data_IF_577120102031
#
_entry.id   IF_577120102031
#
_cell.length_a   1.000
_cell.length_b   1.000
_cell.length_c   1.000
_cell.angle_alpha   90.00
_cell.angle_beta   90.00
_cell.angle_gamma   90.00
#
_symmetry.space_group_name_H-M   'P 1'
#
loop_
_entity.id
_entity.type
_entity.pdbx_description
1 polymer ?
#
# COMPACT_ATOMS: atom_id res chain seq x y z
N UNK A 1 26.03 32.33 11.67
CA UNK A 1 26.57 33.74 11.65
C UNK A 1 25.56 34.81 12.79
N UNK A 2 26.13 35.19 13.10
CA UNK A 2 25.95 36.27 14.12
C UNK A 2 25.27 37.50 12.76
N UNK A 3 24.32 38.69 14.26
CA UNK A 3 23.70 39.06 13.08
C UNK A 3 24.55 40.30 13.45
N UNK A 4 25.17 41.13 12.11
CA UNK A 4 26.31 41.89 11.17
C UNK A 4 27.09 41.70 10.95
N UNK A 5 27.71 39.82 11.04
CA UNK A 5 28.89 39.38 10.57
C UNK A 5 29.05 39.32 9.34
N UNK A 6 30.08 39.92 8.62
CA UNK A 6 30.36 40.13 7.28
C UNK A 6 31.23 39.02 7.00
N UNK A 7 30.79 38.29 5.60
CA UNK A 7 31.41 37.56 5.08
C UNK A 7 32.44 38.34 4.48
N UNK A 8 33.98 37.35 4.65
CA UNK A 8 34.93 37.99 3.61
C UNK A 8 35.32 37.50 2.07
N UNK A 9 34.39 36.50 1.90
CA UNK A 9 34.22 36.12 0.85
C UNK A 9 33.44 37.07 -0.89
N UNK A 10 34.24 37.21 -2.10
CA UNK A 10 33.75 38.14 -3.00
C UNK A 10 32.34 38.33 -2.95
N UNK A 11 31.61 37.64 -2.86
CA UNK A 11 30.32 37.46 -2.36
C UNK A 11 29.75 37.97 -1.38
N UNK A 12 29.71 38.76 -0.37
CA UNK A 12 29.22 39.29 0.69
C UNK A 12 27.79 38.87 0.79
N UNK A 13 27.25 37.58 1.74
CA UNK A 13 25.64 37.28 1.68
C UNK A 13 25.44 37.50 3.30
N UNK A 14 24.32 38.82 3.89
CA UNK A 14 24.43 39.13 4.79
C UNK A 14 22.78 38.54 5.54
N UNK A 15 22.88 37.92 7.43
CA UNK A 15 21.59 37.46 7.68
C UNK A 15 20.95 38.57 7.77
N UNK A 16 19.48 38.61 7.34
CA UNK A 16 18.27 39.69 6.80
C UNK A 16 17.41 39.24 8.44
N UNK A 17 17.47 39.47 9.01
CA UNK A 17 16.04 39.12 9.90
C UNK A 17 15.77 37.42 9.88
N UNK A 18 14.50 37.62 10.38
CA UNK A 18 14.09 35.70 10.13
C UNK A 18 12.24 36.19 9.27
N UNK A 19 11.98 34.89 9.31
CA UNK A 19 10.34 34.86 8.11
C UNK A 19 10.54 34.10 9.60
N UNK A 20 8.88 34.66 10.24
CA UNK A 20 8.24 33.95 11.36
C UNK A 20 7.31 32.47 10.36
N UNK A 21 7.21 31.55 10.42
CA UNK A 21 6.59 30.39 9.74
C UNK A 21 5.91 29.41 11.17
N UNK A 22 4.81 29.42 10.71
CA UNK A 22 4.12 27.97 11.62
C UNK A 22 4.08 26.66 10.71
N UNK A 23 4.44 25.70 11.95
CA UNK A 23 4.52 24.32 10.92
C UNK A 23 3.45 23.64 11.69
N UNK A 24 2.82 22.82 11.12
CA UNK A 24 2.16 22.04 11.86
C UNK A 24 3.02 20.68 12.23
N UNK A 25 2.61 20.59 13.54
CA UNK A 25 3.41 19.07 13.63
C UNK A 25 2.33 17.94 15.02
N UNK A 26 2.77 16.83 15.12
CA UNK A 26 1.93 16.17 15.77
C UNK A 26 1.96 16.81 17.36
N UNK A 27 2.28 17.94 17.64
CA UNK A 27 2.17 18.28 18.89
C UNK A 27 1.43 19.88 19.13
N UNK A 28 0.73 19.82 17.93
CA UNK A 28 -0.13 21.38 17.15
C UNK A 28 1.01 21.80 16.27
N UNK A 29 0.22 22.97 16.36
CA UNK A 29 1.01 24.61 15.25
C UNK A 29 2.34 25.10 16.51
N UNK A 30 3.40 24.83 15.68
CA UNK A 30 5.04 25.33 16.28
C UNK A 30 4.97 26.92 14.97
N UNK A 31 5.19 27.58 15.84
CA UNK A 31 5.52 29.13 15.41
C UNK A 31 7.17 28.77 15.25
N UNK A 32 7.60 28.80 14.26
CA UNK A 32 9.39 28.93 14.45
C UNK A 32 10.27 30.46 13.59
N UNK A 33 11.06 30.77 13.61
CA UNK A 33 11.55 32.23 13.64
C UNK A 33 12.88 31.46 12.57
N UNK A 34 12.79 31.28 11.19
CA UNK A 34 13.81 30.98 10.57
C UNK A 34 14.23 32.01 9.85
N UNK A 35 15.65 31.75 10.35
CA UNK A 35 16.93 33.03 9.17
C UNK A 35 16.82 32.95 8.19
N UNK A 36 16.91 34.39 7.63
CA UNK A 36 16.87 34.61 5.97
C UNK A 36 18.23 35.17 5.82
N UNK A 37 18.49 35.11 4.43
CA UNK A 37 19.78 36.02 3.87
C UNK A 37 19.13 36.91 3.03
N UNK A 38 19.84 38.14 2.81
CA UNK A 38 19.97 38.97 1.37
C UNK A 38 19.15 38.40 0.05
N UNK A 39 20.33 37.69 0.44
CA UNK A 39 19.95 36.94 -1.57
C UNK A 39 19.27 36.00 -1.63
N UNK A 40 18.52 35.63 -0.70
CA UNK A 40 17.80 33.97 -0.22
C UNK A 40 18.66 33.01 -0.81
N UNK A 41 19.48 32.92 -0.63
CA UNK A 41 20.52 31.75 -1.02
C UNK A 41 20.79 30.85 0.33
N UNK A 42 20.28 31.22 1.49
CA UNK A 42 19.93 30.46 2.56
C UNK A 42 18.90 29.44 2.75
N UNK A 43 19.33 27.36 2.92
CA UNK A 43 18.59 26.60 2.97
C UNK A 43 18.44 26.23 4.43
N UNK A 44 17.38 26.52 4.52
CA UNK A 44 17.18 26.03 6.44
C UNK A 44 17.53 24.56 6.20
N UNK A 45 18.28 24.26 7.38
CA UNK A 45 18.05 22.45 7.60
C UNK A 45 17.41 21.79 8.03
N UNK A 46 16.95 22.09 8.82
CA UNK A 46 15.39 21.64 10.05
C UNK A 46 14.52 22.01 9.27
N UNK A 47 13.85 23.00 8.78
CA UNK A 47 12.90 22.64 7.80
C UNK A 47 13.00 23.12 6.85
N UNK A 48 13.16 22.79 5.74
CA UNK A 48 12.75 22.86 4.26
C UNK A 48 11.87 24.47 3.92
N UNK A 49 12.57 25.02 3.21
CA UNK A 49 11.91 26.17 2.36
C UNK A 49 10.14 26.18 1.82
N UNK A 50 9.90 25.79 1.98
CA UNK A 50 8.53 25.39 1.84
C UNK A 50 7.97 24.11 2.49
N UNK A 51 8.23 23.29 3.23
CA UNK A 51 7.63 22.26 4.12
C UNK A 51 7.13 23.05 5.33
N UNK A 52 5.46 22.56 5.30
CA UNK A 52 4.37 23.15 6.02
C UNK A 52 4.11 22.36 7.04
N UNK A 53 4.66 20.77 6.70
CA UNK A 53 3.75 19.79 7.55
C UNK A 53 5.09 18.75 8.03
N UNK A 54 4.98 18.30 9.23
CA UNK A 54 5.97 17.53 9.71
C UNK A 54 6.11 16.06 9.07
N UNK A 55 6.87 15.36 8.30
CA UNK A 55 7.01 14.17 7.88
C UNK A 55 6.00 13.05 9.03
N UNK A 56 6.08 12.72 10.33
CA UNK A 56 5.05 12.42 11.40
C UNK A 56 3.76 12.66 11.06
N UNK A 57 3.34 13.94 10.70
CA UNK A 57 1.67 13.97 9.97
C UNK A 57 1.43 13.50 8.91
N UNK A 58 2.45 13.49 8.32
CA UNK A 58 1.77 12.80 6.68
C UNK A 58 1.85 11.32 7.49
N UNK A 59 2.54 10.25 7.64
CA UNK A 59 2.89 9.43 8.71
C UNK A 59 0.93 8.96 9.05
N UNK A 60 0.69 9.89 10.22
CA UNK A 60 -0.16 9.92 10.63
C UNK A 60 -1.60 9.27 9.49
N UNK A 61 -2.00 10.48 8.86
CA UNK A 61 -2.72 10.80 7.37
C UNK A 61 -2.70 9.02 7.23
N UNK A 62 -1.43 9.04 6.49
CA UNK A 62 -1.41 7.55 6.01
C UNK A 62 -1.86 6.69 6.20
N UNK A 63 -1.34 6.63 7.60
CA UNK A 63 -2.37 5.13 8.44
C UNK A 63 -3.42 5.28 8.46
N UNK A 64 -4.15 6.74 8.83
CA UNK A 64 -6.04 6.50 9.10
C UNK A 64 -6.04 6.37 7.92
N UNK A 65 -5.72 7.26 6.85
CA UNK A 65 -6.23 6.53 5.46
C UNK A 65 -6.23 4.84 4.93
N UNK A 66 -4.83 4.32 5.49
CA UNK A 66 -4.92 2.67 5.45
C UNK A 66 -5.96 2.41 6.11
N UNK A 67 -6.39 2.32 6.71
CA UNK A 67 -7.46 2.23 8.06
C UNK A 67 -9.17 2.05 7.56
N UNK A 68 -8.79 2.84 6.11
CA UNK A 68 -10.56 2.92 5.37
C UNK A 68 -11.18 4.32 5.74
N UNK A 69 -10.36 5.30 6.36
CA UNK A 69 -10.86 6.52 6.64
C UNK A 69 -11.04 7.48 5.85
N UNK A 70 -12.43 7.91 5.69
CA UNK A 70 -13.06 8.87 4.55
C UNK A 70 -11.89 10.44 4.64
N UNK A 71 -11.68 10.73 3.49
CA UNK A 71 -11.04 12.30 4.01
C UNK A 71 -11.59 13.45 5.45
N UNK A 72 -12.53 13.50 5.24
CA UNK A 72 -13.56 14.18 6.23
C UNK A 72 -12.98 13.49 7.35
N UNK A 73 -13.53 11.97 7.70
CA UNK A 73 -13.15 11.15 8.40
C UNK A 73 -11.53 11.58 9.31
N UNK A 74 -10.72 11.61 8.67
CA UNK A 74 -9.21 11.95 8.72
C UNK A 74 -9.24 13.84 9.76
N UNK A 75 -9.55 14.96 8.90
CA UNK A 75 -9.87 15.66 8.85
C UNK A 75 -10.57 16.10 10.53
N UNK A 76 -11.50 15.27 11.01
CA UNK A 76 -12.09 15.19 12.11
C UNK A 76 -11.03 14.46 13.35
N UNK A 77 -10.56 13.51 12.82
CA UNK A 77 -9.93 12.97 13.67
C UNK A 77 -8.42 13.60 14.13
N UNK A 78 -8.07 14.19 13.37
CA UNK A 78 -7.00 15.28 13.58
C UNK A 78 -6.95 16.14 13.99
N UNK A 79 -8.37 16.98 14.16
CA UNK A 79 -8.80 18.35 14.78
C UNK A 79 -8.76 17.96 16.51
N UNK A 80 -9.74 16.32 16.35
CA UNK A 80 -9.71 15.55 17.98
C UNK A 80 -8.84 15.80 18.41
N UNK A 81 -7.90 14.81 17.81
CA UNK A 81 -6.56 13.99 18.54
C UNK A 81 -5.42 14.79 18.86
N UNK A 82 -5.52 15.75 17.84
CA UNK A 82 -3.82 16.41 17.72
C UNK A 82 -4.26 18.30 17.53
N UNK A 83 -5.30 18.70 17.64
CA UNK A 83 -5.70 19.97 17.62
C UNK A 83 -5.43 20.66 16.16
N UNK A 84 -5.05 20.23 15.23
CA UNK A 84 -4.79 20.65 14.15
C UNK A 84 -5.80 20.10 12.84
N UNK A 85 -6.13 21.49 12.68
CA UNK A 85 -6.76 21.47 11.34
C UNK A 85 -6.24 21.38 9.87
N UNK A 86 -6.44 20.17 9.26
CA UNK A 86 -5.93 19.84 8.08
C UNK A 86 -7.04 19.62 6.62
N UNK A 87 -6.78 20.47 5.89
CA UNK A 87 -7.71 20.84 4.50
C UNK A 87 -7.54 19.54 3.69
N UNK A 88 -9.53 19.10 3.21
CA UNK A 88 -9.30 17.75 2.24
C UNK A 88 -8.19 18.11 1.19
N UNK A 89 -7.90 19.27 0.70
CA UNK A 89 -6.20 19.11 -0.10
C UNK A 89 -5.22 18.69 0.20
N UNK A 90 -5.20 18.97 1.27
CA UNK A 90 -3.55 18.53 2.05
C UNK A 90 -3.82 16.97 2.40
N UNK A 91 -5.00 16.58 2.91
CA UNK A 91 -5.12 15.12 2.99
C UNK A 91 -4.58 14.23 1.63
N UNK A 92 -5.55 14.94 0.82
CA UNK A 92 -4.90 14.17 -0.65
C UNK A 92 -4.15 14.31 -1.37
N UNK A 93 -3.28 15.30 -1.04
CA UNK A 93 -1.88 15.65 -1.76
C UNK A 93 -0.74 14.53 -1.05
N UNK A 94 -1.39 14.38 0.55
CA UNK A 94 -0.15 13.39 1.15
C UNK A 94 -0.62 11.92 1.00
N UNK A 95 -2.09 11.83 0.73
CA UNK A 95 -2.53 9.90 -0.16
C UNK A 95 -1.69 9.51 -1.00
N UNK A 96 -1.89 10.79 -2.03
CA UNK A 96 -1.48 10.74 -3.45
C UNK A 96 0.17 10.59 -3.50
N UNK A 97 0.84 10.79 -2.58
CA UNK A 97 2.33 10.16 -2.63
C UNK A 97 2.30 8.78 -2.31
N UNK A 98 1.38 7.95 -1.51
CA UNK A 98 1.24 6.53 -1.06
C UNK A 98 1.18 5.76 -2.37
N UNK A 99 0.39 6.73 -3.59
CA UNK A 99 0.55 5.79 -5.21
C UNK A 99 1.11 5.75 -5.86
N UNK A 100 2.16 6.90 -5.56
CA UNK A 100 3.68 6.40 -6.21
C UNK A 100 4.51 5.74 -5.47
N UNK A 101 4.09 5.43 -4.18
CA UNK A 101 5.08 4.48 -3.34
C UNK A 101 4.52 2.83 -3.57
N UNK A 102 3.41 2.81 -3.89
CA UNK A 102 2.61 1.32 -4.16
C UNK A 102 2.94 1.34 -5.42
N UNK A 103 2.73 1.85 -6.49
CA UNK A 103 3.44 2.16 -7.91
C UNK A 103 4.90 1.35 -8.09
N UNK A 104 5.56 1.77 -7.42
CA UNK A 104 7.48 1.67 -6.97
C UNK A 104 7.11 0.03 -6.27
N UNK A 105 6.62 -0.10 -5.30
CA UNK A 105 6.41 -1.06 -4.92
C UNK A 105 5.37 -2.66 -5.62
N UNK A 106 4.69 -2.40 -6.46
CA UNK A 106 4.05 -3.37 -7.39
C UNK A 106 4.99 -3.85 -8.51
N UNK A 107 5.79 -2.68 -9.16
CA UNK A 107 6.76 -2.81 -10.42
C UNK A 107 8.16 -3.92 -9.67
N UNK A 108 8.82 -3.32 -8.37
CA UNK A 108 10.01 -4.25 -7.80
C UNK A 108 10.06 -5.38 -8.12
N UNK A 109 11.64 -5.84 -8.43
CA UNK A 109 12.22 -6.81 -8.97
C UNK A 109 11.82 -7.84 -8.23
N UNK A 110 11.21 -8.93 -8.26
CA UNK A 110 11.20 -9.90 -7.63
C UNK A 110 12.47 -10.96 -7.92
N UNK A 111 12.37 -12.10 -6.60
CA UNK A 111 13.75 -13.74 -6.31
C UNK A 111 13.21 -14.03 -7.80
N UNK A 112 13.79 -14.59 -8.05
CA UNK A 112 13.80 -15.98 -9.10
C UNK A 112 12.55 -16.95 -8.67
N UNK A 113 13.41 -17.48 -7.40
CA UNK A 113 12.50 -18.73 -7.31
C UNK A 113 11.58 -18.46 -6.09
N UNK A 114 10.52 -19.22 -6.06
CA UNK A 114 9.54 -19.32 -4.88
C UNK A 114 9.03 -20.40 -5.02
N UNK A 115 9.36 -21.55 -3.93
CA UNK A 115 8.85 -22.48 -3.37
C UNK A 115 7.28 -22.85 -3.26
N UNK A 116 6.58 -21.82 -2.80
CA UNK A 116 4.83 -21.54 -2.53
C UNK A 116 4.61 -20.42 -2.52
N UNK A 117 3.73 -20.34 -3.75
CA UNK A 117 2.78 -19.11 -4.04
C UNK A 117 1.61 -19.13 -3.95
N UNK A 118 0.88 -18.05 -3.41
CA UNK A 118 -0.99 -18.24 -2.98
C UNK A 118 -1.24 -17.09 -3.66
N UNK A 119 -2.29 -17.49 -4.13
CA UNK A 119 -3.15 -16.81 -5.16
C UNK A 119 -4.58 -16.49 -4.51
N UNK A 120 -5.52 -15.47 -4.22
CA UNK A 120 -6.33 -15.51 -3.73
C UNK A 120 -7.24 -14.16 -4.01
N UNK A 121 -8.56 -14.27 -4.10
CA UNK A 121 -8.84 -12.73 -4.29
C UNK A 121 -9.94 -12.24 -3.79
N UNK A 122 -10.38 -11.14 -3.07
CA UNK A 122 -11.05 -10.19 -2.08
C UNK A 122 -11.86 -9.52 -2.97
N UNK A 123 -13.06 -9.97 -2.71
CA UNK A 123 -14.08 -9.29 -3.23
C UNK A 123 -14.51 -7.96 -2.56
N UNK A 124 -14.68 -6.74 -2.95
CA UNK A 124 -15.37 -5.83 -2.00
C UNK A 124 -16.16 -4.79 -3.81
N UNK A 125 -17.30 -3.87 -2.85
CA UNK A 125 -17.66 -3.22 -3.89
C UNK A 125 -17.20 -1.30 -3.52
N UNK A 126 -17.18 -0.82 -4.61
CA UNK A 126 -16.68 0.44 -4.64
C UNK A 126 -18.06 1.20 -5.17
N UNK A 127 -18.09 2.81 -4.99
CA UNK A 127 -19.34 3.67 -5.58
C UNK A 127 -18.57 4.23 -7.02
N UNK A 128 -18.41 4.03 -8.04
CA UNK A 128 -17.75 4.77 -9.55
C UNK A 128 -18.80 5.24 -10.29
N UNK A 129 -18.73 6.25 -10.63
CA UNK A 129 -19.76 7.37 -11.54
C UNK A 129 -21.25 6.95 -10.74
N UNK A 130 -21.39 7.17 -10.01
CA UNK A 130 -22.74 7.23 -9.00
C UNK A 130 -23.80 5.64 -8.78
N UNK A 131 -22.65 4.47 -8.98
CA UNK A 131 -23.00 3.17 -9.35
C UNK A 131 -22.49 2.33 -7.88
N UNK A 132 -22.61 1.43 -7.60
CA UNK A 132 -21.96 0.65 -6.74
C UNK A 132 -21.71 -0.72 -7.83
N UNK A 133 -20.42 -0.83 -8.07
CA UNK A 133 -19.94 -1.98 -8.84
C UNK A 133 -19.07 -2.88 -7.71
N UNK A 134 -19.02 -3.86 -7.73
CA UNK A 134 -18.26 -4.97 -7.57
C UNK A 134 -16.94 -5.23 -7.77
N UNK A 135 -15.52 -5.03 -7.28
CA UNK A 135 -14.70 -5.25 -8.35
C UNK A 135 -14.10 -6.28 -7.20
N UNK A 136 -12.41 -6.98 -7.67
CA UNK A 136 -11.72 -7.70 -7.07
C UNK A 136 -10.60 -7.27 -6.11
N UNK A 137 -9.74 -7.66 -5.26
CA UNK A 137 -8.44 -7.66 -5.49
C UNK A 137 -7.63 -9.10 -5.79
N UNK A 138 -7.23 -9.00 -6.76
CA UNK A 138 -6.08 -9.99 -5.82
C UNK A 138 -4.98 -10.17 -6.03
N UNK A 139 -4.53 -10.76 -4.53
CA UNK A 139 -2.94 -10.94 -3.79
C UNK A 139 -2.72 -12.09 -4.66
N UNK A 140 -1.44 -11.70 -4.88
CA UNK A 140 -0.52 -12.75 -4.84
C UNK A 140 0.90 -12.81 -3.63
N UNK A 141 0.92 -14.06 -2.98
CA UNK A 141 1.60 -13.62 -1.63
C UNK A 141 2.58 -15.29 -1.71
N UNK A 142 3.66 -15.16 -1.82
CA UNK A 142 4.77 -16.13 -1.45
C UNK A 142 5.40 -16.57 -0.64
N UNK A 143 6.34 -17.84 0.13
CA UNK A 143 7.21 -17.72 0.71
C UNK A 143 8.64 -17.95 -0.32
N UNK A 144 9.32 -17.23 0.53
CA UNK A 144 10.63 -17.13 -0.36
C UNK A 144 11.54 -18.45 0.02
N UNK A 145 12.80 -18.52 -0.48
CA UNK A 145 13.77 -19.71 -0.11
C UNK A 145 14.27 -19.71 1.64
N UNK A 146 14.24 -18.46 1.67
CA UNK A 146 14.58 -18.48 3.54
C UNK A 146 12.74 -18.55 4.68
N UNK A 147 12.16 -19.28 3.55
CA UNK A 147 10.99 -19.17 4.45
C UNK A 147 9.78 -18.36 4.93
N UNK A 148 10.63 -17.14 4.36
CA UNK A 148 9.78 -15.58 5.07
C UNK A 148 8.78 -15.21 3.58
N UNK A 149 7.37 -14.76 4.37
CA UNK A 149 6.53 -14.46 3.52
C UNK A 149 6.29 -13.49 2.97
N UNK A 150 6.48 -13.02 1.53
CA UNK A 150 6.60 -11.63 0.56
C UNK A 150 4.99 -11.52 0.11
N UNK A 151 4.49 -10.13 -0.09
CA UNK A 151 3.56 -9.97 -1.20
C UNK A 151 4.34 -9.46 -2.49
N UNK A 152 3.82 -10.88 -3.59
CA UNK A 152 4.56 -10.05 -4.72
C UNK A 152 3.48 -8.90 -5.74
N UNK A 153 2.42 -9.01 -5.42
CA UNK A 153 1.66 -7.83 -6.20
C UNK A 153 -0.14 -8.00 -5.66
N UNK A 154 -0.34 -7.00 -5.87
CA UNK A 154 -2.01 -6.83 -5.62
C UNK A 154 -2.50 -6.05 -7.09
N UNK A 155 -3.40 -6.73 -7.79
CA UNK A 155 -4.06 -6.10 -8.76
C UNK A 155 -5.70 -6.40 -8.64
N UNK A 156 -6.35 -5.18 -9.33
CA UNK A 156 -7.86 -4.72 -8.99
C UNK A 156 -8.00 -5.14 -10.29
N UNK A 157 -9.51 -5.68 -10.29
CA UNK A 157 -9.80 -6.04 -11.46
C UNK A 157 -11.19 -6.07 -11.67
N UNK A 158 -12.22 -6.17 -12.46
CA UNK A 158 -13.91 -6.09 -12.33
C UNK A 158 -14.53 -7.12 -12.72
N UNK A 159 -13.67 -7.98 -13.46
CA UNK A 159 -13.59 -9.64 -13.76
C UNK A 159 -12.51 -10.20 -13.73
N UNK A 160 -13.08 -12.02 -13.52
CA UNK A 160 -12.01 -12.60 -13.35
C UNK A 160 -12.27 -13.75 -14.71
N UNK A 161 -11.37 -13.68 -15.38
CA UNK A 161 -10.81 -14.38 -16.55
C UNK A 161 -9.54 -15.05 -16.60
N UNK A 162 -9.45 -15.89 -17.53
CA UNK A 162 -8.02 -16.63 -17.81
C UNK A 162 -6.99 -15.69 -18.71
N UNK A 163 -7.46 -14.66 -18.99
CA UNK A 163 -6.61 -13.66 -19.38
C UNK A 163 -6.21 -12.84 -18.46
N UNK A 164 -6.71 -12.50 -17.57
CA UNK A 164 -6.05 -11.68 -16.60
C UNK A 164 -5.20 -12.38 -15.52
N UNK A 165 -5.54 -13.58 -15.32
CA UNK A 165 -4.53 -14.40 -14.71
C UNK A 165 -2.98 -14.61 -15.06
N UNK A 166 -3.41 -14.94 -16.56
CA UNK A 166 -2.24 -15.24 -17.65
C UNK A 166 -1.59 -13.31 -17.62
N UNK A 167 -2.03 -12.24 -17.56
CA UNK A 167 -1.53 -11.10 -17.18
C UNK A 167 -0.34 -10.76 -16.25
N UNK A 168 -1.20 -11.52 -14.84
CA UNK A 168 -0.31 -11.20 -13.96
C UNK A 168 0.85 -12.57 -13.42
N UNK A 169 0.46 -13.67 -13.78
CA UNK A 169 1.51 -14.32 -14.05
C UNK A 169 2.47 -13.91 -15.21
N UNK A 170 2.34 -13.06 -16.00
CA UNK A 170 3.38 -12.43 -17.08
C UNK A 170 3.81 -11.70 -16.44
N UNK A 171 3.28 -10.53 -15.51
CA UNK A 171 3.38 -9.72 -14.93
C UNK A 171 4.41 -10.09 -13.72
N UNK A 172 4.46 -11.17 -12.85
CA UNK A 172 5.29 -11.43 -12.06
C UNK A 172 6.91 -12.16 -12.56
N UNK A 173 6.51 -12.76 -14.36
CA UNK A 173 7.65 -13.30 -14.87
C UNK A 173 8.52 -12.11 -15.60
N UNK A 174 7.56 -11.25 -15.74
CA UNK A 174 8.64 -9.84 -16.02
C UNK A 174 9.53 -9.21 -14.77
N UNK A 175 8.93 -9.01 -13.82
CA UNK A 175 9.77 -8.35 -12.52
C UNK A 175 10.80 -9.56 -11.99
N UNK A 176 10.93 -10.66 -12.79
CA UNK A 176 11.88 -11.73 -12.48
C UNK A 176 11.97 -13.12 -11.49
N UNK A 177 10.60 -13.58 -11.80
CA UNK A 177 10.14 -14.67 -11.41
C UNK A 177 10.28 -15.38 -12.36
N UNK A 178 11.22 -16.59 -12.21
CA UNK A 178 11.81 -17.80 -13.16
C UNK A 178 11.16 -19.02 -13.01
N UNK A 179 10.97 -19.46 -11.32
CA UNK A 179 10.05 -20.63 -11.15
C UNK A 179 9.20 -20.28 -10.21
N UNK A 180 7.85 -21.33 -9.72
CA UNK A 180 7.30 -21.47 -8.98
C UNK A 180 7.67 -23.15 -8.62
N UNK A 181 7.33 -23.30 -7.35
CA UNK A 181 7.28 -24.92 -7.41
C UNK A 181 5.42 -25.64 -6.77
N UNK A 182 4.95 -24.61 -6.12
CA UNK A 182 3.66 -25.07 -5.50
C UNK A 182 2.87 -23.63 -6.16
N UNK A 183 1.59 -23.67 -6.47
CA UNK A 183 0.64 -22.54 -6.70
C UNK A 183 -0.16 -23.21 -6.33
N UNK A 184 -0.68 -22.60 -5.05
CA UNK A 184 -1.89 -22.42 -3.67
C UNK A 184 -3.32 -21.44 -4.29
N UNK A 185 -4.00 -22.07 -4.87
CA UNK A 185 -5.24 -21.16 -5.48
C UNK A 185 -6.37 -21.60 -4.92
N UNK A 186 -7.32 -20.59 -5.08
CA UNK A 186 -8.38 -21.00 -5.15
C UNK A 186 -8.96 -21.85 -6.60
N UNK A 187 -10.28 -22.59 -6.81
CA UNK A 187 -10.88 -22.86 -7.58
C UNK A 187 -11.71 -22.28 -8.37
N UNK A 188 -10.60 -21.24 -9.27
CA UNK A 188 -10.87 -19.99 -9.97
C UNK A 188 -11.00 -20.04 -11.34
N UNK A 189 -11.35 -20.13 -12.50
CA UNK A 189 -11.54 -21.19 -13.53
C UNK A 189 -10.65 -20.17 -14.68
N UNK A 190 -9.96 -21.18 -15.35
CA UNK A 190 -8.97 -20.17 -16.15
C UNK A 190 -7.41 -20.27 -15.16
N UNK A 191 -7.84 -19.70 -14.01
CA UNK A 191 -6.38 -19.89 -13.31
C UNK A 191 -5.32 -20.73 -13.33
N UNK A 192 -5.61 -21.69 -13.26
CA UNK A 192 -4.38 -23.13 -13.36
C UNK A 192 -3.87 -23.35 -14.68
N UNK A 193 -4.94 -23.21 -15.62
CA UNK A 193 -3.98 -23.14 -17.50
C UNK A 193 -3.55 -21.82 -17.38
N UNK A 194 -3.56 -20.78 -17.38
CA UNK A 194 -3.11 -19.65 -16.86
C UNK A 194 -1.79 -19.76 -16.39
N UNK A 195 -1.46 -20.09 -15.17
CA UNK A 195 -0.18 -20.61 -14.07
C UNK A 195 0.44 -21.67 -15.23
N UNK A 196 0.02 -22.37 -15.64
CA UNK A 196 0.94 -23.72 -16.46
C UNK A 196 0.85 -22.93 -17.37
N UNK A 197 0.63 -22.06 -18.15
CA UNK A 197 1.68 -21.29 -20.06
C UNK A 197 2.70 -20.68 -19.29
N UNK A 198 3.04 -20.01 -18.39
CA UNK A 198 3.62 -19.30 -18.08
C UNK A 198 4.90 -20.06 -16.81
N UNK A 199 4.66 -20.78 -15.71
CA UNK A 199 5.61 -21.92 -15.36
C UNK A 199 4.77 -23.36 -15.44
N UNK A 200 5.32 -23.80 -16.60
CA UNK A 200 5.45 -25.16 -16.62
C UNK A 200 5.17 -26.75 -15.78
N UNK A 201 6.35 -26.44 -15.36
CA UNK A 201 6.53 -27.48 -14.35
C UNK A 201 5.89 -27.28 -12.65
N UNK A 202 5.26 -26.22 -12.63
CA UNK A 202 4.19 -25.53 -11.49
C UNK A 202 3.52 -27.04 -10.67
N UNK A 203 3.79 -26.93 -9.97
CA UNK A 203 2.52 -28.16 -9.05
C UNK A 203 1.15 -27.30 -8.48
N UNK A 204 0.21 -27.39 -8.70
CA UNK A 204 -0.76 -26.98 -8.61
C UNK A 204 -1.98 -27.44 -7.55
N UNK A 205 -2.09 -26.78 -6.21
CA UNK A 205 -2.45 -26.84 -4.80
C UNK A 205 -3.42 -26.08 -5.12
N UNK A 206 -5.00 -26.84 -4.78
CA UNK A 206 -6.04 -26.24 -4.69
C UNK A 206 -6.35 -25.75 -2.93
N UNK A 207 -6.81 -24.59 -2.75
CA UNK A 207 -6.42 -24.31 -1.22
C UNK A 207 -8.21 -24.59 -0.51
N UNK A 208 -7.31 -25.92 0.86
CA UNK A 208 -8.48 -26.67 1.39
C UNK A 208 -9.42 -25.79 2.23
N UNK A 209 -8.86 -24.46 2.53
CA UNK A 209 -9.77 -23.64 2.77
C UNK A 209 -10.95 -23.38 2.14
N UNK A 210 -11.19 -22.82 1.05
CA UNK A 210 -12.15 -22.69 0.06
C UNK A 210 -12.59 -24.29 -0.40
N UNK A 211 -11.64 -25.33 -0.56
CA UNK A 211 -12.60 -26.75 -0.81
C UNK A 211 -13.74 -26.96 0.43
N UNK A 212 -13.72 -26.71 1.81
CA UNK A 212 -14.25 -26.80 2.91
C UNK A 212 -15.44 -25.75 2.96
N UNK A 213 -15.08 -24.41 2.11
CA UNK A 213 -16.32 -23.23 2.49
C UNK A 213 -17.10 -24.00 1.20
N UNK A 214 -16.37 -24.65 0.14
CA UNK A 214 -17.75 -24.83 -0.88
C UNK A 214 -18.34 -25.99 -0.75
N UNK A 215 -17.65 -26.72 0.09
CA UNK A 215 -18.55 -28.82 0.41
C UNK A 215 -19.64 -28.14 1.15
N UNK A 216 -19.85 -27.31 2.35
CA UNK A 216 -20.85 -26.74 2.75
C UNK A 216 -21.66 -26.15 2.39
N UNK A 217 -21.38 -26.06 1.02
CA UNK A 217 -23.08 -25.14 0.27
C UNK A 217 -23.99 -26.30 -0.11
N UNK A 218 -23.46 -27.34 0.10
CA UNK A 218 -24.17 -28.59 -0.51
C UNK A 218 -24.66 -29.21 0.77
N UNK A 219 -24.27 -28.87 1.83
CA UNK A 219 -24.91 -29.55 3.14
C UNK A 219 -26.12 -28.95 4.02
N UNK A 220 -26.88 -29.25 4.57
CA UNK A 220 -27.88 -28.30 4.78
C UNK A 220 -27.80 -27.87 6.49
N UNK A 221 -27.60 -26.45 6.30
CA UNK A 221 -27.32 -25.74 7.21
C UNK A 221 -27.17 -26.24 9.02
N UNK A 222 -28.36 -27.53 9.67
CA UNK A 222 -28.64 -27.79 10.66
C UNK A 222 -27.35 -28.78 10.78
N UNK A 223 -26.70 -29.62 9.49
CA UNK A 223 -25.66 -30.85 9.57
C UNK A 223 -24.54 -30.02 9.44
N UNK A 224 -24.44 -28.80 9.46
CA UNK A 224 -23.13 -28.08 9.06
C UNK A 224 -21.98 -28.56 10.16
N UNK A 225 -22.69 -28.45 11.08
CA UNK A 225 -21.71 -28.38 12.67
C UNK A 225 -21.24 -29.39 13.11
N UNK A 226 -21.83 -31.05 12.22
CA UNK A 226 -21.53 -32.06 12.39
C UNK A 226 -20.89 -32.40 11.20
N UNK A 227 -20.91 -32.20 10.01
CA UNK A 227 -20.22 -32.08 9.01
C UNK A 227 -18.45 -31.47 9.38
N UNK A 228 -18.36 -30.35 9.88
CA UNK A 228 -17.20 -29.80 10.02
C UNK A 228 -16.42 -30.69 11.23
N UNK A 229 -16.82 -30.66 12.38
CA UNK A 229 -16.21 -31.65 12.89
C UNK A 229 -15.70 -33.26 12.17
N UNK A 230 -16.07 -33.78 11.85
CA UNK A 230 -16.01 -35.07 11.10
C UNK A 230 -14.51 -34.60 9.97
N UNK A 231 -15.07 -33.43 9.33
CA UNK A 231 -14.19 -33.10 8.45
C UNK A 231 -12.35 -32.88 8.91
N UNK A 232 -12.74 -32.18 10.13
CA UNK A 232 -11.09 -31.79 10.91
C UNK A 232 -10.87 -32.81 11.18
N UNK A 233 -10.85 -34.07 11.13
CA UNK A 233 -10.44 -35.29 11.31
C UNK A 233 -9.02 -35.73 10.01
N UNK A 234 -9.52 -35.03 9.14
CA UNK A 234 -8.70 -35.04 7.92
C UNK A 234 -7.63 -34.45 6.88
N UNK A 235 -7.97 -32.98 7.95
CA UNK A 235 -6.94 -31.95 7.44
C UNK A 235 -6.11 -31.61 9.14
#
# INVERSE_FOLDING_TARGET
RERHERSNEANPNYRNWYSFKTIESSFGEVGLDIPRDRKAQFEPKVVKKYETVCNELDKKIIGLYACGMSVRDIQSEMEELYGIDVSPAMISKITDKVVEAAAEWQSRELDEIYPIVYMDAMHFKVRDDNKIVSKAAYICMALDMKGKKDILGIWIGESEGSKFWLSVCNDLKNRGVEDILIACMEGLKGLPEAIKTVYPDVSIQTCIVHQIRNSLKYIASKDQREFMKDLKSVY
#
